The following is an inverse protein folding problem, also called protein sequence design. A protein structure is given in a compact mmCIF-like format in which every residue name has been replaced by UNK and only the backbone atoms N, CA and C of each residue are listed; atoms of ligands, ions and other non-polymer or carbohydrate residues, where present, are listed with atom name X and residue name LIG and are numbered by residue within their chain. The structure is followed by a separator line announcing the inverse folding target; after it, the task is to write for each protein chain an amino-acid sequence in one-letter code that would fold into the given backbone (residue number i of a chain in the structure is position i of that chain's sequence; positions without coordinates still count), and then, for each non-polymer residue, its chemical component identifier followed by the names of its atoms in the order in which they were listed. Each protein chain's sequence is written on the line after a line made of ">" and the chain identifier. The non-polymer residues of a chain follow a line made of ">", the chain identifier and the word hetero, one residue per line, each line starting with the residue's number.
data_IF_019722303273
#
_entry.id   IF_019722303273
#
_cell.length_a   1.000
_cell.length_b   1.000
_cell.length_c   1.000
_cell.angle_alpha   90.00
_cell.angle_beta   90.00
_cell.angle_gamma   90.00
#
_symmetry.space_group_name_H-M   'P 1'
#
loop_
_entity.id
_entity.type
_entity.pdbx_description
1 polymer ?
#
# COMPACT_ATOMS: atom_id res chain seq x y z
N UNK A 1 28.60 14.33 -11.59
CA UNK A 1 27.17 13.26 -12.41
C UNK A 1 27.81 11.95 -11.95
N UNK A 2 26.81 11.67 -10.95
CA UNK A 2 26.45 10.62 -10.27
C UNK A 2 25.19 10.97 -9.66
N UNK A 3 24.08 10.11 -10.26
CA UNK A 3 22.79 10.44 -10.44
C UNK A 3 22.00 9.18 -11.33
N UNK A 4 22.68 8.74 -12.12
CA UNK A 4 22.33 8.08 -13.28
C UNK A 4 22.76 6.25 -12.57
N UNK A 5 23.29 5.59 -12.27
CA UNK A 5 23.85 4.70 -11.51
C UNK A 5 23.67 4.25 -10.42
N UNK A 6 22.94 4.65 -9.58
CA UNK A 6 22.49 4.50 -8.44
C UNK A 6 20.66 4.12 -8.40
N UNK A 7 21.08 2.50 -8.62
CA UNK A 7 20.62 1.05 -8.38
C UNK A 7 19.38 0.59 -8.81
N UNK A 8 18.99 0.95 -10.13
CA UNK A 8 18.05 0.31 -10.88
C UNK A 8 17.97 -1.59 -10.42
N UNK A 9 19.05 -2.09 -10.24
CA UNK A 9 19.43 -3.38 -10.27
C UNK A 9 19.39 -3.69 -8.39
N UNK A 10 19.21 -2.70 -7.53
CA UNK A 10 19.00 -2.71 -6.43
C UNK A 10 17.80 -2.31 -6.26
N UNK A 11 17.24 -1.69 -7.29
CA UNK A 11 15.67 -1.56 -6.83
C UNK A 11 14.68 -2.67 -6.95
N UNK A 12 15.07 -3.33 -8.10
CA UNK A 12 14.73 -4.66 -8.77
C UNK A 12 15.23 -5.99 -7.51
N UNK A 13 16.32 -6.28 -7.02
CA UNK A 13 16.79 -7.21 -6.05
C UNK A 13 15.68 -6.58 -4.64
N UNK A 14 15.69 -5.40 -4.34
CA UNK A 14 14.98 -4.81 -3.28
C UNK A 14 13.18 -5.70 -3.97
N UNK A 15 12.77 -4.98 -4.68
CA UNK A 15 11.60 -6.17 -5.30
C UNK A 15 11.36 -7.54 -4.89
N UNK A 16 12.57 -8.38 -5.81
CA UNK A 16 12.12 -9.64 -5.48
C UNK A 16 12.31 -10.08 -3.97
N UNK A 17 13.10 -9.34 -2.80
CA UNK A 17 12.82 -9.53 -1.79
C UNK A 17 11.73 -9.05 -0.75
N UNK A 18 10.95 -7.88 -1.31
CA UNK A 18 10.05 -7.67 -1.16
C UNK A 18 8.68 -8.45 -1.37
N UNK A 19 8.87 -9.82 -2.18
CA UNK A 19 7.83 -10.60 -2.71
C UNK A 19 7.74 -11.74 -1.68
N UNK A 20 8.70 -12.07 -0.85
CA UNK A 20 9.06 -13.10 0.49
C UNK A 20 8.66 -12.38 1.45
N UNK A 21 7.53 -11.01 0.98
CA UNK A 21 7.98 -10.03 2.19
C UNK A 21 7.05 -10.72 3.42
N UNK A 22 7.70 -10.82 4.42
CA UNK A 22 7.32 -10.70 5.94
C UNK A 22 7.24 -9.23 6.27
N UNK A 23 5.22 -8.61 7.07
CA UNK A 23 5.29 -7.23 7.39
C UNK A 23 6.38 -6.19 7.94
N UNK A 24 7.08 -7.42 9.01
CA UNK A 24 7.72 -6.25 9.47
C UNK A 24 9.09 -5.63 8.48
N UNK A 25 9.59 -6.30 7.34
CA UNK A 25 10.32 -5.67 6.37
C UNK A 25 10.26 -4.69 5.38
N UNK A 26 8.43 -4.92 5.27
CA UNK A 26 7.65 -4.10 4.47
C UNK A 26 7.41 -2.43 5.03
N UNK A 27 7.34 -2.25 6.56
CA UNK A 27 7.31 -1.45 7.45
C UNK A 27 8.80 -0.86 7.54
N UNK A 28 9.53 -1.50 7.75
CA UNK A 28 11.11 -0.92 7.67
C UNK A 28 11.56 -0.37 6.61
N UNK A 29 11.18 -0.81 5.47
CA UNK A 29 11.24 -0.05 3.93
C UNK A 29 10.31 1.12 3.78
N UNK A 30 9.02 1.35 4.09
CA UNK A 30 8.48 2.46 4.33
C UNK A 30 9.15 3.57 5.35
N UNK A 31 9.16 2.75 6.07
CA UNK A 31 9.61 4.03 6.88
C UNK A 31 11.30 4.93 6.77
N UNK A 32 11.84 4.17 5.88
CA UNK A 32 13.39 4.78 5.41
C UNK A 32 12.75 5.72 4.36
N UNK A 33 11.46 5.56 3.65
CA UNK A 33 11.18 6.52 2.44
C UNK A 33 10.46 7.51 2.96
N UNK A 34 10.08 7.42 4.47
CA UNK A 34 9.55 8.53 5.23
C UNK A 34 10.46 9.13 5.41
N UNK A 35 11.21 8.99 5.84
CA UNK A 35 12.71 9.68 6.74
C UNK A 35 13.34 10.49 5.09
N UNK A 36 12.89 9.59 4.25
CA UNK A 36 13.89 10.88 2.90
C UNK A 36 12.99 11.77 2.49
N UNK A 37 11.61 11.12 2.65
CA UNK A 37 10.64 12.32 1.78
C UNK A 37 9.61 12.42 2.93
N UNK A 38 9.74 13.45 3.84
CA UNK A 38 8.59 13.54 4.74
C UNK A 38 7.72 14.05 4.45
N UNK A 39 7.76 15.51 3.66
CA UNK A 39 7.70 16.49 3.20
C UNK A 39 6.51 16.15 1.87
N UNK A 40 6.62 14.99 1.24
CA UNK A 40 5.74 14.35 -0.29
C UNK A 40 4.71 13.52 0.54
N UNK A 41 3.72 13.96 0.01
CA UNK A 41 2.34 12.93 0.01
C UNK A 41 2.69 11.67 -0.57
N UNK A 42 1.93 10.46 -0.44
CA UNK A 42 2.07 8.95 -1.46
C UNK A 42 0.88 8.15 -1.14
N UNK A 43 0.91 7.69 -2.41
CA UNK A 43 -0.21 6.66 -2.33
C UNK A 43 0.06 5.58 -2.52
N UNK A 44 -0.32 4.23 -1.62
CA UNK A 44 0.10 3.14 -1.42
C UNK A 44 -0.86 2.24 -3.00
N UNK A 45 -0.15 1.13 -3.48
CA UNK A 45 -0.71 0.12 -4.27
C UNK A 45 -0.40 -1.39 -3.98
N UNK A 46 -1.25 -2.20 -3.33
CA UNK A 46 -0.88 -3.36 -3.29
C UNK A 46 -2.25 -4.54 -3.31
N UNK A 47 -1.93 -5.65 -3.02
CA UNK A 47 -2.79 -6.77 -3.26
C UNK A 47 -3.01 -7.08 -1.98
N UNK A 48 -4.70 -8.03 -2.10
CA UNK A 48 -5.06 -8.86 -0.84
C UNK A 48 -4.34 -9.73 -0.11
N UNK A 49 -3.54 -10.86 -1.05
CA UNK A 49 -2.91 -11.90 -1.17
C UNK A 49 -1.79 -12.42 -0.05
N UNK A 50 -0.95 -10.85 0.00
CA UNK A 50 0.18 -10.88 0.82
C UNK A 50 -0.19 -9.68 2.11
N UNK A 51 0.72 -9.46 2.85
CA UNK A 51 1.23 -8.57 4.23
C UNK A 51 0.76 -7.08 4.01
N UNK A 52 0.24 -6.99 2.94
CA UNK A 52 -0.14 -5.44 2.17
C UNK A 52 -1.19 -4.84 3.34
N UNK A 53 -2.40 -5.63 3.50
CA UNK A 53 -3.00 -4.84 4.53
C UNK A 53 -2.69 -4.30 6.03
N UNK A 54 -1.81 -5.45 6.29
CA UNK A 54 -1.31 -4.92 7.62
C UNK A 54 0.03 -4.01 8.01
N UNK A 55 0.91 -4.35 6.84
CA UNK A 55 1.96 -3.17 6.30
C UNK A 55 1.50 -1.88 5.86
N UNK A 56 0.76 -1.31 5.50
CA UNK A 56 0.05 -0.19 4.64
C UNK A 56 -0.82 0.49 6.04
N UNK A 57 -1.49 -0.39 7.08
CA UNK A 57 -2.80 -0.15 7.88
C UNK A 57 -1.90 0.58 9.02
N UNK A 58 -0.26 -0.07 9.74
CA UNK A 58 0.76 -0.22 10.20
C UNK A 58 1.43 1.47 9.99
N UNK A 59 1.57 1.90 8.78
CA UNK A 59 2.34 2.60 8.56
C UNK A 59 1.63 4.35 8.15
N UNK A 60 0.22 3.49 8.42
CA UNK A 60 -0.89 5.15 8.38
C UNK A 60 -0.73 5.63 9.73
N UNK A 61 -1.02 4.59 10.66
CA UNK A 61 -1.41 4.75 12.05
C UNK A 61 0.48 5.17 12.80
N UNK A 62 1.31 4.78 12.24
CA UNK A 62 2.84 5.59 12.47
C UNK A 62 2.73 6.56 12.38
N UNK A 63 2.74 7.07 10.72
CA UNK A 63 2.49 8.45 10.34
C UNK A 63 1.40 9.42 9.50
N UNK A 64 0.51 9.59 10.86
CA UNK A 64 -0.85 10.44 10.40
C UNK A 64 -0.35 11.36 9.30
N UNK A 65 -1.32 11.38 8.10
CA UNK A 65 -1.37 11.89 7.02
C UNK A 65 -0.18 12.38 6.01
N UNK A 66 0.94 11.73 6.19
CA UNK A 66 1.70 10.89 5.16
C UNK A 66 1.06 10.28 3.92
N UNK A 67 0.55 8.90 4.21
CA UNK A 67 -0.78 8.53 3.25
C UNK A 67 -1.65 9.32 2.66
N UNK A 68 -2.00 9.09 1.97
CA UNK A 68 -3.35 9.82 1.23
C UNK A 68 -4.01 9.12 0.82
N UNK A 69 -4.07 8.13 0.48
CA UNK A 69 -4.56 6.96 0.16
C UNK A 69 -3.99 5.18 -0.50
N UNK A 70 -4.76 4.44 0.19
CA UNK A 70 -4.27 3.27 -0.03
C UNK A 70 -5.17 2.52 -1.05
N UNK A 71 -4.40 1.84 -1.94
CA UNK A 71 -5.48 0.98 -3.08
C UNK A 71 -5.27 -0.53 -2.98
N UNK A 72 -5.81 -1.44 -2.41
CA UNK A 72 -5.78 -3.04 -2.41
C UNK A 72 -6.68 -3.42 -3.42
N UNK A 73 -5.80 -4.62 -4.45
CA UNK A 73 -6.53 -5.36 -5.35
C UNK A 73 -6.86 -6.08 -4.68
N UNK A 74 -8.25 -6.72 -4.93
CA UNK A 74 -8.74 -7.61 -4.45
C UNK A 74 -8.80 -9.07 -5.37
N UNK A 75 -7.62 -9.68 -5.07
CA UNK A 75 -7.54 -10.75 -5.73
C UNK A 75 -8.87 -12.06 -5.65
N UNK A 76 -9.27 -12.41 -7.12
CA UNK A 76 -10.40 -13.59 -6.92
C UNK A 76 -10.24 -14.21 -7.37
N UNK A 77 -8.56 -14.96 -7.75
CA UNK A 77 -8.38 -16.25 -8.49
C UNK A 77 -8.68 -17.16 -7.97
N UNK A 78 -9.68 -18.17 -7.83
CA UNK A 78 -10.31 -19.19 -7.10
C UNK A 78 -9.09 -20.46 -6.88
N UNK A 79 -8.51 -20.32 -8.20
CA UNK A 79 -7.21 -21.56 -8.12
C UNK A 79 -6.38 -21.57 -6.72
N UNK A 80 -6.52 -20.39 -5.58
CA UNK A 80 -5.49 -20.09 -4.88
C UNK A 80 -5.86 -20.60 -3.47
N UNK A 81 -5.52 -21.75 -2.73
CA UNK A 81 -6.07 -22.15 -1.64
C UNK A 81 -5.48 -21.25 -0.53
N UNK A 82 -6.64 -20.95 0.24
CA UNK A 82 -6.59 -19.75 1.00
C UNK A 82 -7.08 -18.70 0.79
N UNK A 83 -7.16 -18.16 -0.35
CA UNK A 83 -7.45 -16.89 -0.98
C UNK A 83 -9.38 -16.16 -0.41
N UNK A 84 -9.77 -17.07 0.13
CA UNK A 84 -10.67 -16.84 0.69
C UNK A 84 -11.13 -16.08 1.99
N UNK A 85 -9.62 -16.76 3.08
CA UNK A 85 -9.92 -16.13 4.34
C UNK A 85 -8.98 -15.01 3.71
N UNK A 86 -8.25 -14.50 3.21
CA UNK A 86 -7.27 -12.83 2.82
C UNK A 86 -8.04 -12.56 1.98
N UNK A 87 -9.21 -12.78 1.67
CA UNK A 87 -10.43 -11.19 1.32
C UNK A 87 -11.44 -10.95 2.40
N UNK A 88 -11.40 -12.21 3.44
CA UNK A 88 -12.58 -11.65 4.21
C UNK A 88 -12.83 -10.11 4.97
N UNK A 89 -13.39 -9.24 4.63
CA UNK A 89 -13.89 -8.20 5.04
C UNK A 89 -13.40 -7.73 6.57
N UNK A 90 -13.44 -8.30 7.50
CA UNK A 90 -12.87 -8.21 8.52
C UNK A 90 -11.29 -8.20 8.94
N UNK A 91 -11.07 -9.18 8.16
CA UNK A 91 -9.21 -8.93 7.87
C UNK A 91 -8.87 -7.14 7.46
N UNK A 92 -9.75 -6.49 6.65
CA UNK A 92 -9.02 -5.08 5.91
C UNK A 92 -9.68 -4.62 7.30
N UNK A 93 -10.55 -4.67 7.59
CA UNK A 93 -11.05 -3.89 8.78
C UNK A 93 -10.15 -3.90 10.43
N UNK A 94 -9.84 -5.16 10.25
CA UNK A 94 -8.29 -5.30 11.39
C UNK A 94 -7.04 -4.71 11.19
N UNK A 95 -6.86 -4.54 9.72
CA UNK A 95 -5.46 -4.12 9.27
C UNK A 95 -5.58 -2.80 9.50
N UNK A 96 -6.70 -2.14 8.88
CA UNK A 96 -6.62 -0.84 9.43
C UNK A 96 -7.37 0.21 10.28
N UNK A 97 -7.51 -1.08 11.17
CA UNK A 97 -8.22 -0.49 12.81
C UNK A 97 -7.31 1.18 12.87
N UNK A 98 -8.50 2.46 13.41
CA UNK A 98 -7.77 3.40 13.73
C UNK A 98 -7.02 4.24 12.56
N UNK A 99 -7.41 3.74 11.11
CA UNK A 99 -7.28 4.19 10.09
C UNK A 99 -8.54 5.12 9.64
N UNK A 100 -8.99 6.32 8.90
CA UNK A 100 -9.90 6.91 8.53
C UNK A 100 -10.12 6.24 7.31
N UNK A 101 -11.48 5.77 7.53
CA UNK A 101 -12.00 5.19 6.30
C UNK A 101 -11.71 5.45 4.56
N UNK A 102 -11.98 6.93 4.76
CA UNK A 102 -11.26 7.77 3.59
C UNK A 102 -10.09 7.62 2.85
N UNK A 103 -8.74 7.12 3.45
CA UNK A 103 -7.63 6.55 3.42
C UNK A 103 -7.43 5.62 2.40
N UNK A 104 -8.28 4.78 2.79
CA UNK A 104 -7.91 3.13 2.25
C UNK A 104 -9.44 2.66 1.27
N UNK A 105 -8.85 2.02 0.17
CA UNK A 105 -9.60 0.97 -0.45
C UNK A 105 -9.63 -0.10 -0.88
N UNK A 106 -10.37 -1.24 -1.17
CA UNK A 106 -10.10 -2.56 -1.96
C UNK A 106 -11.19 -2.29 -3.10
N UNK A 107 -10.41 -2.54 -4.34
CA UNK A 107 -10.84 -2.37 -5.57
C UNK A 107 -10.50 -3.99 -5.88
N UNK A 108 -11.41 -4.19 -7.30
CA UNK A 108 -11.69 -5.34 -7.75
C UNK A 108 -10.90 -5.25 -9.47
N UNK A 109 -11.63 -4.14 -10.23
CA UNK A 109 -11.28 -3.60 -11.12
C UNK A 109 -10.82 -2.41 -11.39
N UNK A 110 -9.69 -2.14 -12.25
CA UNK A 110 -8.81 -1.31 -12.36
C UNK A 110 -9.59 -0.14 -13.10
N UNK A 111 -11.02 0.44 -13.29
CA UNK A 111 -11.80 1.64 -13.30
C UNK A 111 -12.23 2.14 -12.56
N UNK A 112 -12.34 1.45 -10.99
CA UNK A 112 -12.56 2.05 -9.39
C UNK A 112 -11.43 2.54 -9.30
N UNK A 113 -10.30 2.55 -10.01
CA UNK A 113 -9.02 3.35 -9.43
C UNK A 113 -8.77 5.13 -9.84
N UNK A 114 -9.65 5.11 -11.21
CA UNK A 114 -9.68 6.31 -11.66
C UNK A 114 -10.91 7.52 -10.97
N UNK A 115 -12.00 6.68 -10.90
CA UNK A 115 -12.64 7.45 -9.65
C UNK A 115 -12.17 7.44 -8.43
N UNK A 116 -12.10 7.21 -7.65
CA UNK A 116 -11.14 7.16 -6.35
C UNK A 116 -10.08 8.20 -6.57
N UNK A 117 -9.22 8.33 -7.11
CA UNK A 117 -8.16 9.29 -7.63
C UNK A 117 -8.69 10.55 -8.09
N UNK A 118 -9.57 10.37 -8.62
CA UNK A 118 -10.42 11.75 -9.12
C UNK A 118 -10.71 12.22 -7.91
N UNK A 119 -11.90 11.47 -6.70
CA UNK A 119 -12.15 11.90 -5.31
C UNK A 119 -11.44 12.83 -4.82
N UNK A 120 -10.16 11.86 -4.54
CA UNK A 120 -9.34 12.28 -3.69
C UNK A 120 -8.65 13.76 -4.22
N UNK A 121 -8.31 14.06 -5.20
CA UNK A 121 -8.18 15.17 -6.18
C UNK A 121 -8.61 16.45 -5.64
N UNK A 122 -10.88 15.99 -6.27
CA UNK A 122 -11.00 17.51 -5.67
C UNK A 122 -11.10 17.53 -3.94
N UNK A 123 -10.84 16.29 -3.60
CA UNK A 123 -11.43 16.25 -1.73
C UNK A 123 -9.76 17.46 -1.64
N UNK A 124 -8.29 17.67 -1.99
CA UNK A 124 -7.51 18.10 -1.81
C UNK A 124 -7.46 19.67 -1.77
N UNK A 125 -7.60 20.69 -1.36
CA UNK A 125 -7.01 22.07 -1.49
C UNK A 125 -5.92 21.99 -2.42
N UNK A 126 -5.76 22.63 -3.38
CA UNK A 126 -4.72 23.29 -3.93
C UNK A 126 -3.91 24.35 -3.40
#
# INVERSE_FOLDING_TARGET
>A
MILRDANFLSLSGLLETLTEGTQEYKINEMEKIHKWLPKRKMIFVGDSTQSDPEAYGEICRRNPGWVKLVLLRKVTDIASVGIVQKNEPERFDKAFDGVPKDVWRVFESPEECYEIVDELIKATPT
#
